data_IF_579717087847
#
_entry.id   IF_579717087847
#
_cell.length_a   1.000
_cell.length_b   1.000
_cell.length_c   1.000
_cell.angle_alpha   90.00
_cell.angle_beta   90.00
_cell.angle_gamma   90.00
#
_symmetry.space_group_name_H-M   'P 1'
#
loop_
_entity.id
_entity.type
_entity.pdbx_description
1 polymer ?
#
# COMPACT_ATOMS: atom_id res chain seq x y z
N UNK A 1 2.98 11.75 1.36
CA UNK A 1 3.41 12.67 0.69
C UNK A 1 4.23 11.41 -0.67
N UNK A 2 3.69 12.26 -2.06
CA UNK A 2 4.61 11.39 -3.10
C UNK A 2 4.61 12.15 -4.09
N UNK A 3 5.81 12.36 -5.06
CA UNK A 3 6.29 12.76 -5.88
C UNK A 3 6.01 12.50 -7.33
N UNK A 4 5.34 12.97 -7.79
CA UNK A 4 5.02 12.97 -9.00
C UNK A 4 6.13 13.01 -10.65
N UNK A 5 6.78 12.08 -10.83
CA UNK A 5 7.89 12.24 -12.18
C UNK A 5 7.18 12.51 -13.31
N UNK A 6 7.82 12.80 -14.64
CA UNK A 6 7.49 11.71 -15.62
C UNK A 6 7.89 10.20 -16.17
N UNK A 7 7.30 10.01 -17.24
CA UNK A 7 7.65 8.21 -17.19
C UNK A 7 8.80 8.37 -17.47
N UNK A 8 9.13 9.11 -18.66
CA UNK A 8 11.03 8.91 -18.96
C UNK A 8 11.69 9.11 -17.94
N UNK A 9 11.36 10.29 -16.79
CA UNK A 9 12.37 10.58 -15.78
C UNK A 9 12.54 8.86 -14.61
N UNK A 10 10.96 8.82 -14.89
CA UNK A 10 11.07 7.67 -14.02
C UNK A 10 11.92 6.46 -14.35
N UNK A 11 12.27 6.45 -15.57
CA UNK A 11 12.86 4.98 -16.14
C UNK A 11 14.57 5.43 -15.93
N UNK A 12 14.44 6.81 -16.10
CA UNK A 12 16.24 6.65 -15.91
C UNK A 12 16.39 6.35 -14.38
N UNK A 13 15.91 7.00 -13.40
CA UNK A 13 16.00 6.51 -12.17
C UNK A 13 16.35 5.39 -11.67
N UNK A 14 15.12 4.52 -12.26
CA UNK A 14 15.15 2.84 -12.15
C UNK A 14 16.20 2.14 -12.28
N UNK A 15 16.85 2.72 -13.56
CA UNK A 15 17.86 2.28 -14.65
C UNK A 15 19.11 3.01 -13.63
N UNK A 16 19.32 3.93 -12.74
CA UNK A 16 20.16 3.98 -11.36
C UNK A 16 19.92 3.50 -10.44
N UNK A 17 19.40 3.14 -10.31
CA UNK A 17 18.95 1.92 -9.00
C UNK A 17 18.96 3.10 -7.94
N UNK A 18 17.87 4.10 -8.40
CA UNK A 18 17.67 4.83 -7.44
C UNK A 18 16.19 4.61 -6.53
N UNK A 19 15.61 3.60 -7.03
CA UNK A 19 14.46 3.13 -6.38
C UNK A 19 14.45 1.90 -5.31
N UNK A 20 14.39 1.65 -4.21
CA UNK A 20 14.38 0.50 -3.48
C UNK A 20 13.41 -0.44 -4.20
N UNK A 21 12.38 -0.36 -4.61
CA UNK A 21 11.30 -1.08 -5.05
C UNK A 21 10.27 -0.30 -6.16
N UNK A 22 10.12 -1.01 -7.63
CA UNK A 22 9.37 -0.13 -8.34
C UNK A 22 8.65 -1.40 -9.50
N UNK A 23 6.89 -0.62 -9.44
CA UNK A 23 6.07 -1.26 -9.74
C UNK A 23 5.48 -0.39 -10.94
N UNK A 24 4.34 -1.51 -12.01
CA UNK A 24 3.15 -0.98 -12.75
C UNK A 24 1.98 -1.03 -12.32
N UNK A 25 1.36 -0.40 -12.04
CA UNK A 25 -0.09 -0.76 -11.68
C UNK A 25 -1.55 0.57 -12.09
N UNK A 26 -2.64 -0.07 -12.73
CA UNK A 26 -3.53 1.22 -13.45
C UNK A 26 -2.62 1.72 -14.81
N UNK A 27 -1.78 1.56 -15.39
CA UNK A 27 -1.35 2.49 -16.23
C UNK A 27 -0.66 3.42 -15.80
N UNK A 28 0.32 3.24 -14.70
CA UNK A 28 0.91 4.28 -13.93
C UNK A 28 2.16 3.00 -12.91
N UNK A 29 3.11 3.95 -13.14
CA UNK A 29 4.69 3.35 -12.26
C UNK A 29 4.52 4.12 -10.92
N UNK A 30 4.81 3.46 -10.11
CA UNK A 30 5.22 3.55 -8.85
C UNK A 30 6.19 3.35 -8.00
N UNK A 31 6.95 3.92 -7.12
CA UNK A 31 8.27 3.59 -6.77
C UNK A 31 8.47 3.69 -5.54
N UNK A 32 9.23 3.28 -4.63
CA UNK A 32 9.59 3.63 -3.12
C UNK A 32 11.56 4.09 -3.47
N UNK A 33 11.49 5.31 -2.67
CA UNK A 33 13.20 5.28 -2.69
C UNK A 33 14.25 4.68 -2.18
N UNK A 34 15.11 4.67 -2.24
CA UNK A 34 16.49 3.91 -1.44
C UNK A 34 16.07 4.87 -0.40
N UNK A 35 16.41 6.15 -0.17
CA UNK A 35 15.99 7.01 0.79
C UNK A 35 15.67 6.34 1.97
N UNK A 36 14.30 5.79 2.05
CA UNK A 36 13.88 5.25 3.27
C UNK A 36 14.60 4.57 4.13
N UNK A 37 15.60 3.65 3.77
CA UNK A 37 16.38 3.33 4.39
C UNK A 37 17.40 3.84 5.44
N UNK A 38 17.64 4.84 5.14
CA UNK A 38 18.21 5.71 5.79
C UNK A 38 17.53 6.54 6.75
N UNK A 39 16.36 6.81 6.59
CA UNK A 39 15.02 7.06 7.60
C UNK A 39 14.81 6.09 8.51
N UNK A 40 14.63 4.90 7.97
CA UNK A 40 14.86 3.89 9.01
C UNK A 40 15.66 3.29 10.10
N UNK A 41 16.89 3.28 10.07
CA UNK A 41 18.10 3.28 10.08
C UNK A 41 18.47 4.06 11.62
N UNK A 42 17.65 5.68 11.03
CA UNK A 42 17.45 6.61 12.05
C UNK A 42 16.65 6.26 12.90
N UNK A 43 15.79 5.20 13.31
CA UNK A 43 14.79 4.81 14.02
C UNK A 43 13.44 5.40 14.06
N UNK A 44 13.16 6.04 12.46
CA UNK A 44 11.76 5.87 12.57
C UNK A 44 11.03 5.34 11.52
N UNK A 45 9.53 5.56 11.77
CA UNK A 45 8.83 4.44 10.72
C UNK A 45 8.46 5.30 9.52
N UNK A 46 8.45 4.17 8.91
CA UNK A 46 8.21 4.89 7.33
C UNK A 46 6.77 4.08 6.78
N UNK A 47 5.56 4.51 6.41
CA UNK A 47 4.44 3.74 6.15
C UNK A 47 4.41 4.55 4.53
N UNK A 48 3.92 3.10 3.97
CA UNK A 48 3.68 3.59 2.53
C UNK A 48 2.84 2.33 1.60
N UNK A 49 2.38 3.19 0.75
CA UNK A 49 1.65 1.75 0.01
C UNK A 49 2.09 1.09 -1.05
N UNK A 50 1.68 0.14 -1.00
CA UNK A 50 2.58 -1.60 -1.78
C UNK A 50 1.53 -2.38 -2.65
N UNK A 51 1.95 -2.30 -3.91
CA UNK A 51 1.01 -3.49 -4.26
C UNK A 51 1.50 -4.74 -3.82
N UNK A 52 0.27 -5.50 -3.24
CA UNK A 52 0.49 -6.90 -2.94
C UNK A 52 1.55 -7.54 -3.18
N UNK A 53 1.61 -7.45 -4.37
CA UNK A 53 2.58 -8.44 -5.71
C UNK A 53 4.08 -8.13 -5.60
N UNK A 54 3.96 -6.94 -4.43
CA UNK A 54 5.66 -6.56 -4.28
C UNK A 54 5.80 -6.89 -3.29
N UNK A 55 4.41 -7.39 -1.52
CA UNK A 55 5.10 -7.89 -0.32
C UNK A 55 6.25 -8.83 -0.26
N UNK A 56 6.55 -9.99 -1.02
CA UNK A 56 7.47 -10.82 -1.12
C UNK A 56 8.93 -10.21 -0.61
N UNK A 57 9.14 -9.51 -2.56
CA UNK A 57 10.22 -8.27 -2.62
C UNK A 57 10.61 -7.51 -1.42
N UNK A 58 9.78 -6.58 -1.05
CA UNK A 58 9.63 -5.80 0.33
C UNK A 58 9.88 -6.59 1.58
N UNK A 59 9.48 -7.98 1.70
CA UNK A 59 10.18 -8.78 2.84
C UNK A 59 11.73 -8.47 2.88
N UNK A 60 11.59 -8.99 1.62
CA UNK A 60 13.43 -9.99 1.05
C UNK A 60 14.13 -8.56 1.83
N UNK A 61 13.99 -7.22 1.39
CA UNK A 61 14.79 -6.04 1.28
C UNK A 61 14.72 -5.33 2.49
N UNK A 62 13.75 -5.15 3.50
CA UNK A 62 13.28 -4.49 4.39
C UNK A 62 13.15 -5.15 5.34
N UNK A 63 13.85 -5.11 6.50
CA UNK A 63 13.65 -5.82 8.10
C UNK A 63 12.39 -5.28 8.54
N UNK A 64 11.99 -5.86 9.36
CA UNK A 64 10.56 -5.73 10.40
C UNK A 64 9.73 -4.90 9.73
N UNK A 65 9.27 -5.42 8.23
CA UNK A 65 8.09 -5.31 7.60
C UNK A 65 6.82 -5.52 8.60
N UNK A 66 6.04 -4.60 8.30
CA UNK A 66 4.25 -5.04 8.77
C UNK A 66 3.44 -4.37 7.98
N UNK A 67 2.61 -5.79 7.71
CA UNK A 67 1.65 -5.56 6.47
C UNK A 67 0.25 -5.35 7.25
N UNK A 68 -0.34 -3.37 6.98
CA UNK A 68 -1.45 -3.06 7.57
C UNK A 68 -2.60 -3.25 6.14
N UNK A 69 -3.25 -4.45 6.52
CA UNK A 69 -4.28 -4.48 5.66
C UNK A 69 -5.69 -3.89 6.00
N UNK A 70 -6.08 -3.20 4.99
CA UNK A 70 -6.86 -2.34 5.48
C UNK A 70 -8.26 -2.97 4.29
N UNK A 71 -9.68 -3.42 4.89
CA UNK A 71 -10.66 -3.27 4.60
C UNK A 71 -11.64 -2.55 4.73
N UNK A 72 -13.02 -3.01 4.25
CA UNK A 72 -14.34 -2.74 4.09
C UNK A 72 -15.16 -3.16 3.25
N UNK A 73 -16.54 -3.64 4.00
CA UNK A 73 -17.53 -4.43 3.79
C UNK A 73 -17.79 -3.76 1.93
N UNK A 74 -17.83 -5.39 1.07
CA UNK A 74 -18.64 -4.63 -0.25
C UNK A 74 -19.25 -3.62 -0.96
N UNK A 75 -20.31 -3.60 0.21
CA UNK A 75 -21.57 -2.32 0.09
C UNK A 75 -20.82 -1.28 0.23
N UNK A 76 -20.22 -1.08 1.16
CA UNK A 76 -19.62 0.14 1.24
C UNK A 76 -18.45 0.36 0.48
N UNK A 77 -17.71 -0.84 0.08
CA UNK A 77 -16.58 -0.09 -0.95
C UNK A 77 -17.26 -0.14 -2.14
N UNK A 78 -18.47 -1.03 -3.02
CA UNK A 78 -18.90 -0.15 -4.03
C UNK A 78 -19.52 1.08 -3.93
N UNK A 79 -19.94 1.72 -2.50
CA UNK A 79 -20.22 3.12 -2.84
C UNK A 79 -19.32 4.40 -2.75
N UNK A 80 -18.13 3.13 -1.97
CA UNK A 80 -17.12 4.61 -1.85
C UNK A 80 -16.28 4.71 -3.51
N UNK A 81 -16.55 3.23 -4.40
CA UNK A 81 -15.44 3.68 -5.38
C UNK A 81 -16.71 4.66 -6.16
N UNK A 82 -18.05 4.11 -6.53
CA UNK A 82 -19.20 4.96 -7.46
C UNK A 82 -18.79 6.53 -7.15
N UNK A 83 -18.88 6.81 -5.70
CA UNK A 83 -18.52 7.70 -5.00
C UNK A 83 -17.52 8.95 -5.60
N UNK A 84 -16.46 8.48 -5.87
CA UNK A 84 -15.19 8.93 -6.66
C UNK A 84 -15.67 9.13 -8.01
N UNK A 85 -16.34 8.63 -8.59
CA UNK A 85 -16.69 9.00 -10.18
C UNK A 85 -15.51 8.28 -11.50
N UNK A 86 -14.74 7.65 -10.80
CA UNK A 86 -13.55 7.35 -11.56
C UNK A 86 -13.57 6.28 -12.25
N UNK A 87 -14.54 5.12 -12.13
CA UNK A 87 -15.16 4.38 -12.67
C UNK A 87 -16.95 4.62 -13.07
N UNK A 88 -17.05 3.35 -13.90
CA UNK A 88 -18.70 2.87 -14.17
C UNK A 88 -18.95 2.17 -13.59
N UNK A 89 -20.01 2.17 -13.23
CA UNK A 89 -21.07 0.98 -11.94
C UNK A 89 -20.60 -0.28 -12.47
N UNK A 90 -20.26 -0.78 -13.96
CA UNK A 90 -19.71 -2.32 -14.40
C UNK A 90 -18.51 -2.29 -13.98
N UNK A 91 -17.47 -1.20 -14.41
CA UNK A 91 -16.24 -1.56 -13.79
C UNK A 91 -16.11 -1.44 -12.26
N UNK A 92 -16.65 -0.59 -11.38
CA UNK A 92 -16.65 -0.91 -9.97
C UNK A 92 -17.08 -2.49 -9.83
N UNK A 93 -18.17 -3.27 -10.59
CA UNK A 93 -18.39 -4.32 -10.40
C UNK A 93 -17.70 -5.49 -10.52
N UNK A 94 -16.88 -5.00 -11.69
CA UNK A 94 -15.94 -5.88 -12.72
C UNK A 94 -14.20 -6.11 -11.47
N UNK A 95 -14.48 -5.23 -10.83
CA UNK A 95 -13.16 -4.66 -9.92
C UNK A 95 -13.22 -5.20 -8.38
N UNK A 96 -14.56 -5.76 -7.95
CA UNK A 96 -14.99 -6.15 -6.75
C UNK A 96 -14.92 -7.88 -6.94
N UNK A 97 -15.47 -8.18 -8.08
CA UNK A 97 -15.39 -9.34 -8.23
C UNK A 97 -14.09 -10.40 -8.58
N UNK A 98 -12.96 -9.59 -8.76
CA UNK A 98 -11.64 -10.04 -9.40
C UNK A 98 -10.98 -10.42 -7.71
N UNK A 99 -10.19 -11.27 -7.72
CA UNK A 99 -9.56 -12.37 -6.29
C UNK A 99 -8.45 -11.43 -6.60
N UNK A 100 -8.23 -10.17 -4.95
CA UNK A 100 -7.56 -9.73 -4.51
C UNK A 100 -6.02 -11.12 -4.16
N UNK A 101 -4.86 -10.16 -5.36
CA UNK A 101 -3.72 -10.79 -4.57
C UNK A 101 -3.33 -11.61 -3.26
N UNK A 102 -3.11 -12.94 -3.05
CA UNK A 102 -2.70 -13.15 -1.52
C UNK A 102 -1.59 -12.53 -0.65
N UNK A 103 -1.72 -11.96 0.29
CA UNK A 103 -0.93 -11.50 1.22
C UNK A 103 0.36 -13.32 1.76
N UNK A 104 1.65 -12.71 1.03
CA UNK A 104 2.56 -13.88 1.70
C UNK A 104 2.15 -14.52 3.08
N UNK A 105 2.17 -15.69 3.00
CA UNK A 105 2.63 -16.47 4.12
C UNK A 105 3.58 -15.72 5.01
N UNK A 106 3.73 -16.00 6.76
CA UNK A 106 4.99 -15.50 7.35
C UNK A 106 5.42 -14.08 7.07
N UNK A 107 4.63 -13.26 6.73
CA UNK A 107 4.32 -11.80 7.10
C UNK A 107 3.57 -11.41 8.14
N UNK A 108 4.45 -10.47 9.18
CA UNK A 108 3.66 -9.89 10.03
C UNK A 108 2.38 -8.87 9.40
N UNK A 109 1.39 -9.22 10.29
CA UNK A 109 0.45 -8.46 9.43
C UNK A 109 -1.12 -7.73 10.62
N UNK A 110 -1.54 -7.23 10.10
CA UNK A 110 -2.32 -6.01 11.16
C UNK A 110 -3.76 -5.77 10.00
N UNK A 111 -4.86 -6.37 10.57
CA UNK A 111 -5.80 -6.18 9.25
C UNK A 111 -6.92 -5.37 10.50
N UNK A 112 -7.23 -3.95 9.98
CA UNK A 112 -8.41 -3.39 10.29
C UNK A 112 -9.48 -3.05 9.33
N UNK A 113 -10.58 -2.84 9.73
CA UNK A 113 -12.03 -3.01 8.84
C UNK A 113 -12.47 -1.12 9.44
N UNK A 114 -12.38 -0.48 7.81
CA UNK A 114 -12.64 0.88 7.73
C UNK A 114 -14.50 0.93 7.04
N UNK A 115 -15.17 0.39 8.00
CA UNK A 115 -16.64 0.51 7.16
C UNK A 115 -17.50 1.20 8.17
N UNK A 116 -17.18 2.11 9.30
CA UNK A 116 -17.56 2.96 9.62
C UNK A 116 -16.93 4.53 9.95
N UNK A 117 -16.67 5.50 11.05
CA UNK A 117 -15.80 7.12 10.48
C UNK A 117 -14.20 6.80 10.28
N UNK A 118 -13.73 7.15 9.78
CA UNK A 118 -12.07 7.49 9.65
C UNK A 118 -11.51 7.42 11.15
N UNK A 119 -11.62 8.26 11.68
CA UNK A 119 -10.87 8.44 12.85
C UNK A 119 -11.37 6.93 13.55
N UNK A 120 -12.05 6.07 13.94
CA UNK A 120 -12.10 5.04 14.20
C UNK A 120 -11.27 3.41 13.71
N UNK A 121 -10.92 3.72 12.66
CA UNK A 121 -10.00 3.29 11.47
C UNK A 121 -8.54 3.78 12.01
N UNK A 122 -8.47 4.64 11.81
CA UNK A 122 -7.13 5.61 12.09
C UNK A 122 -6.63 5.12 14.11
N UNK A 123 -7.57 4.89 14.83
CA UNK A 123 -7.56 4.42 16.41
C UNK A 123 -7.22 3.25 16.16
N UNK A 124 -8.13 2.53 15.63
CA UNK A 124 -7.59 0.69 15.66
C UNK A 124 -6.43 0.56 15.11
N UNK A 125 -5.84 1.62 13.77
CA UNK A 125 -4.56 0.94 13.20
C UNK A 125 -3.53 1.55 14.37
N UNK A 126 -3.75 2.54 14.92
CA UNK A 126 -3.06 3.08 15.67
C UNK A 126 -2.01 2.29 17.05
N UNK A 127 -3.82 1.85 17.39
CA UNK A 127 -3.46 0.72 18.55
C UNK A 127 -2.70 -0.25 18.03
N UNK A 128 -3.06 -1.14 17.39
CA UNK A 128 -2.46 -2.21 16.72
C UNK A 128 -1.03 -1.87 16.28
N UNK A 129 -0.78 -0.95 16.30
CA UNK A 129 0.62 -0.82 15.76
C UNK A 129 1.88 -0.71 16.93
N UNK A 130 1.01 0.29 18.02
CA UNK A 130 1.31 0.55 19.21
C UNK A 130 2.33 -0.94 19.90
N UNK A 131 1.14 -2.06 19.59
CA UNK A 131 1.63 -3.31 20.16
C UNK A 131 2.31 -3.91 19.82
N UNK A 132 2.77 -3.97 18.51
CA UNK A 132 3.86 -4.59 17.67
C UNK A 132 5.49 -4.08 17.54
N UNK A 133 5.37 -3.01 18.55
CA UNK A 133 6.57 -1.74 18.83
C UNK A 133 7.04 -2.15 20.34
N UNK A 134 6.96 -3.43 20.59
CA UNK A 134 7.39 -3.39 22.02
C UNK A 134 8.23 -4.17 22.41
#
# INVERSE_FOLDING_TARGET
MFEAISEPDFIVRADRGEFLLWWCAHGLMYAIPHEITGTLESGRDVLVNLSRTKLDEAANKISGLIVLQVTASPDILADRLAARGRESAEGVQSRLSRPAPEIPAGLSMISVVNDGPLSDTITQALDALSMQTV
#
